data_IF_681899838973
#
_entry.id   IF_681899838973
#
_cell.length_a   1.000
_cell.length_b   1.000
_cell.length_c   1.000
_cell.angle_alpha   90.00
_cell.angle_beta   90.00
_cell.angle_gamma   90.00
#
_symmetry.space_group_name_H-M   'P 1'
#
loop_
_entity.id
_entity.type
_entity.pdbx_description
1 polymer ?
#
# COMPACT_ATOMS: atom_id res chain seq x y z
N UNK A 1 0.05 16.74 4.68
CA UNK A 1 1.17 15.59 5.15
C UNK A 1 2.16 15.60 3.93
N UNK A 2 3.68 15.77 4.46
CA UNK A 2 4.47 15.95 3.37
C UNK A 2 5.47 14.19 2.57
N UNK A 3 5.31 14.01 1.33
CA UNK A 3 5.41 12.77 0.82
C UNK A 3 6.64 12.57 1.41
N UNK A 4 7.62 11.79 1.65
CA UNK A 4 8.49 10.90 1.90
C UNK A 4 8.98 9.50 1.50
N UNK A 5 10.50 9.46 0.70
CA UNK A 5 10.73 7.92 0.57
C UNK A 5 11.78 7.71 1.74
N UNK A 6 11.94 6.33 1.83
CA UNK A 6 12.58 5.39 2.52
C UNK A 6 13.44 4.48 2.07
N UNK A 7 14.91 4.60 2.16
CA UNK A 7 15.39 3.38 1.51
C UNK A 7 15.56 2.20 2.59
N UNK A 8 15.34 1.28 2.19
CA UNK A 8 16.03 -0.55 2.97
C UNK A 8 16.94 -0.91 1.46
N UNK A 9 18.08 -1.21 2.64
CA UNK A 9 19.33 -1.80 1.79
C UNK A 9 19.98 -2.56 2.33
N UNK A 10 21.13 -3.78 1.60
CA UNK A 10 21.78 -4.09 2.19
C UNK A 10 22.73 -5.07 0.58
N UNK A 11 23.66 -5.75 0.88
CA UNK A 11 24.96 -6.02 -0.27
C UNK A 11 23.81 -6.44 -1.63
N UNK A 12 22.82 -7.11 -1.30
CA UNK A 12 22.51 -8.11 -2.36
C UNK A 12 20.72 -6.87 -2.96
N UNK A 13 20.21 -6.45 -2.28
CA UNK A 13 18.87 -5.50 -2.36
C UNK A 13 18.97 -4.37 -2.27
N UNK A 14 18.03 -3.69 -2.91
CA UNK A 14 17.56 -1.80 -2.74
C UNK A 14 16.32 -1.58 -2.90
N UNK A 15 15.48 -1.15 -1.97
CA UNK A 15 14.27 -0.84 -2.12
C UNK A 15 14.00 0.44 -1.79
N UNK A 16 13.24 1.57 -2.74
CA UNK A 16 12.53 2.36 -2.00
C UNK A 16 11.27 2.46 -1.92
N UNK A 17 10.53 3.15 -1.15
CA UNK A 17 9.59 3.16 -0.34
C UNK A 17 9.38 4.73 -0.39
N UNK A 18 8.05 4.79 -0.44
CA UNK A 18 7.19 5.89 0.03
C UNK A 18 6.26 5.72 0.79
N UNK A 19 5.69 6.81 1.32
CA UNK A 19 4.89 6.66 2.69
C UNK A 19 3.63 7.24 2.37
N UNK A 20 3.33 7.37 1.18
CA UNK A 20 2.06 7.47 0.04
C UNK A 20 1.41 5.73 0.21
N UNK A 21 0.62 5.30 -0.03
CA UNK A 21 0.57 4.10 -0.19
C UNK A 21 1.35 3.12 0.20
N UNK A 22 2.28 3.51 0.71
CA UNK A 22 3.19 2.19 1.24
C UNK A 22 4.23 1.82 0.33
N UNK A 23 3.59 2.48 -0.85
CA UNK A 23 4.41 2.40 -2.60
C UNK A 23 5.85 1.78 -2.46
N UNK A 24 5.83 1.07 -3.31
CA UNK A 24 7.31 0.31 -3.18
C UNK A 24 7.71 0.85 -4.90
N UNK A 25 8.15 1.75 -4.77
CA UNK A 25 8.63 2.35 -5.93
C UNK A 25 9.77 2.08 -6.77
N UNK A 26 11.03 1.39 -6.35
CA UNK A 26 11.63 0.58 -7.00
C UNK A 26 12.07 -0.27 -6.32
N UNK A 27 12.88 -1.70 -6.74
CA UNK A 27 12.92 -2.71 -6.20
C UNK A 27 14.67 -2.92 -7.25
N UNK A 28 15.44 -2.70 -6.78
CA UNK A 28 16.80 -3.11 -7.53
C UNK A 28 17.50 -4.13 -6.99
N UNK A 29 17.55 -5.29 -7.75
CA UNK A 29 18.72 -6.40 -7.91
C UNK A 29 19.75 -7.18 -8.80
N UNK A 30 20.65 -7.41 -8.42
CA UNK A 30 21.76 -7.64 -9.15
C UNK A 30 21.17 -8.90 -10.27
N UNK A 31 21.35 -8.84 -11.62
CA UNK A 31 21.33 -9.61 -12.58
C UNK A 31 22.23 -10.60 -12.87
N UNK A 32 21.91 -11.87 -13.94
CA UNK A 32 23.66 -12.83 -13.46
C UNK A 32 24.95 -12.55 -13.90
N UNK A 33 24.66 -11.10 -14.37
CA UNK A 33 26.39 -10.29 -14.85
C UNK A 33 26.62 -9.50 -13.30
N UNK A 34 26.05 -8.82 -12.20
CA UNK A 34 25.96 -8.31 -11.42
C UNK A 34 25.56 -6.93 -11.46
N UNK A 35 25.06 -6.86 -12.57
CA UNK A 35 24.41 -5.42 -13.00
C UNK A 35 23.24 -5.08 -11.97
N UNK A 36 23.23 -4.09 -11.73
CA UNK A 36 21.75 -3.38 -10.56
C UNK A 36 20.61 -3.30 -11.66
N UNK A 37 19.60 -3.52 -11.55
CA UNK A 37 18.51 -3.91 -12.26
C UNK A 37 17.31 -3.06 -11.60
N UNK A 38 16.48 -2.19 -11.81
CA UNK A 38 15.33 -1.94 -11.32
C UNK A 38 13.87 -3.15 -12.13
N UNK A 39 13.49 -3.89 -11.30
CA UNK A 39 12.34 -4.81 -11.70
C UNK A 39 10.91 -4.25 -11.25
N UNK A 40 11.04 -2.83 -10.78
CA UNK A 40 9.29 -2.24 -10.34
C UNK A 40 9.15 -1.63 -11.26
N UNK A 41 7.84 -1.45 -11.73
CA UNK A 41 7.49 -0.30 -12.60
C UNK A 41 7.09 0.89 -11.45
N UNK A 42 7.60 2.14 -11.53
CA UNK A 42 7.17 3.31 -10.94
C UNK A 42 7.53 4.36 -11.35
N UNK A 43 7.55 5.70 -11.20
CA UNK A 43 8.33 6.74 -11.23
C UNK A 43 9.79 6.94 -11.12
N UNK A 44 10.36 8.11 -11.32
CA UNK A 44 12.14 8.60 -10.56
C UNK A 44 11.06 9.25 -9.45
N UNK A 45 9.95 10.34 -8.89
CA UNK A 45 10.10 10.93 -7.59
C UNK A 45 9.11 10.77 -7.38
N UNK A 46 8.56 10.45 -5.86
CA UNK A 46 7.54 10.18 -4.95
C UNK A 46 6.39 11.65 -5.21
N UNK A 47 7.08 12.48 -6.07
CA UNK A 47 5.82 13.46 -6.12
C UNK A 47 5.21 13.48 -7.26
N UNK A 48 5.60 12.36 -8.14
CA UNK A 48 4.71 12.26 -9.45
C UNK A 48 3.34 11.03 -8.98
N UNK A 49 3.76 10.49 -8.16
CA UNK A 49 2.42 9.64 -7.53
C UNK A 49 1.29 10.07 -6.98
N UNK A 50 1.30 11.83 -6.89
CA UNK A 50 0.54 12.53 -6.38
C UNK A 50 -0.36 13.68 -7.58
N UNK A 51 0.46 13.19 -8.74
CA UNK A 51 0.45 14.22 -10.30
C UNK A 51 -0.72 13.94 -10.63
N UNK A 52 -1.78 14.73 -11.36
CA UNK A 52 -3.24 14.45 -11.90
C UNK A 52 -2.76 13.16 -13.24
N UNK A 53 -1.44 13.35 -14.39
CA UNK A 53 -1.20 12.01 -14.78
C UNK A 53 -1.11 10.72 -14.02
N UNK A 54 -0.99 10.48 -13.40
CA UNK A 54 -0.75 8.87 -12.38
C UNK A 54 -2.03 9.28 -11.91
N UNK A 55 -3.64 10.51 -10.82
CA UNK A 55 -3.87 9.80 -10.59
C UNK A 55 -5.38 9.79 -11.51
N UNK A 56 -5.49 9.93 -12.48
CA UNK A 56 -6.84 10.30 -13.30
C UNK A 56 -6.74 8.94 -13.90
N UNK A 57 -5.74 7.99 -14.34
CA UNK A 57 -5.62 6.48 -14.54
C UNK A 57 -5.35 5.47 -13.11
N UNK A 58 -4.57 5.66 -12.25
CA UNK A 58 -4.61 5.07 -11.08
C UNK A 58 -4.24 3.65 -11.48
N UNK A 59 -3.25 3.52 -12.07
CA UNK A 59 -2.94 2.30 -12.09
C UNK A 59 -2.22 1.12 -10.89
N UNK A 60 -2.35 1.56 -9.73
CA UNK A 60 -1.70 1.33 -8.39
C UNK A 60 -0.40 0.74 -8.26
N UNK A 61 0.64 1.34 -9.08
CA UNK A 61 1.82 0.56 -9.15
C UNK A 61 2.49 0.73 -7.55
N UNK A 62 2.94 -0.21 -7.10
CA UNK A 62 3.65 -0.83 -6.19
C UNK A 62 2.98 -0.13 -4.94
N UNK A 63 1.19 -0.27 -4.86
CA UNK A 63 0.86 0.19 -3.72
C UNK A 63 0.36 -0.78 -3.08
N UNK A 64 0.10 -0.80 -1.60
CA UNK A 64 -0.51 -1.62 -0.78
C UNK A 64 -2.09 -1.31 -0.57
N UNK A 65 -2.70 -2.28 -1.07
CA UNK A 65 -4.28 -2.71 -1.24
C UNK A 65 -4.67 -2.84 0.36
N UNK A 66 -5.86 -2.52 -0.06
CA UNK A 66 -6.92 -2.22 1.77
C UNK A 66 -7.76 -1.49 1.47
N UNK A 67 -8.49 -1.57 2.54
CA UNK A 67 -8.57 -2.98 3.35
C UNK A 67 -9.54 -3.94 2.34
N UNK A 68 -10.19 -3.93 1.42
CA UNK A 68 -10.35 -5.16 0.40
C UNK A 68 -9.44 -5.07 -0.78
N UNK A 69 -9.12 -5.79 -0.99
CA UNK A 69 -8.28 -6.16 -2.68
C UNK A 69 -9.17 -6.51 -3.56
N UNK A 70 -8.94 -6.40 -4.80
CA UNK A 70 -9.67 -5.98 -6.17
C UNK A 70 -10.82 -5.48 -5.43
N UNK A 71 -12.50 -6.59 -6.59
CA UNK A 71 -13.84 -5.92 -6.89
C UNK A 71 -14.96 -6.26 -5.84
N UNK A 72 -15.82 -5.89 -4.82
CA UNK A 72 -16.73 -6.05 -4.13
C UNK A 72 -18.23 -5.51 -5.23
N UNK A 73 -18.89 -6.62 -6.00
CA UNK A 73 -19.83 -6.43 -6.88
C UNK A 73 -20.64 -5.60 -5.79
N UNK A 74 -22.12 -4.81 -7.01
CA UNK A 74 -22.56 -3.45 -6.79
C UNK A 74 -22.25 -2.41 -5.74
N UNK A 75 -21.05 -2.83 -4.87
CA UNK A 75 -20.10 -2.12 -4.09
C UNK A 75 -21.47 -2.04 -2.81
N UNK A 76 -21.61 -3.22 -2.32
CA UNK A 76 -22.29 -3.55 -0.90
C UNK A 76 -21.71 -4.88 -0.50
N UNK A 77 -21.71 -5.17 0.70
CA UNK A 77 -21.59 -6.44 1.33
C UNK A 77 -22.40 -6.47 2.26
N UNK A 78 -22.40 -7.90 3.27
CA UNK A 78 -23.34 -7.93 4.51
C UNK A 78 -22.52 -8.52 5.69
N UNK A 79 -22.91 -8.10 6.82
CA UNK A 79 -22.05 -9.55 7.79
C UNK A 79 -23.05 -9.12 9.32
N UNK A 80 -23.60 -10.07 9.22
CA UNK A 80 -24.59 -10.08 10.96
C UNK A 80 -25.70 -10.11 10.08
N UNK A 81 -26.21 -9.73 9.12
CA UNK A 81 -27.53 -9.69 8.60
C UNK A 81 -27.47 -7.76 8.49
N UNK A 82 -26.62 -7.09 8.53
CA UNK A 82 -26.41 -5.85 8.11
C UNK A 82 -25.36 -5.45 7.21
N UNK A 83 -26.53 -4.57 5.70
CA UNK A 83 -25.92 -4.53 4.67
C UNK A 83 -24.89 -2.87 5.23
N UNK A 84 -23.75 -3.18 4.51
CA UNK A 84 -23.11 -1.95 3.93
C UNK A 84 -22.71 -1.80 3.14
N UNK A 85 -22.77 0.01 2.43
CA UNK A 85 -22.44 0.29 1.76
C UNK A 85 -20.95 1.20 1.05
N UNK A 86 -20.80 0.73 0.03
CA UNK A 86 -19.16 1.24 -0.12
C UNK A 86 -19.16 2.10 -1.21
N UNK A 87 -18.17 2.96 -1.31
CA UNK A 87 -17.79 3.52 -2.86
C UNK A 87 -17.51 3.07 -4.05
N UNK A 88 -18.62 3.48 -5.12
CA UNK A 88 -18.77 3.13 -7.10
C UNK A 88 -17.81 3.52 -7.47
N UNK A 89 -16.31 3.29 -7.41
CA UNK A 89 -15.39 4.11 -8.51
C UNK A 89 -15.09 2.98 -9.70
N UNK A 90 -15.96 2.06 -9.42
CA UNK A 90 -15.78 0.92 -10.82
C UNK A 90 -17.07 0.19 -11.32
N UNK A 91 -17.79 1.35 -12.17
CA UNK A 91 -18.76 0.71 -13.34
C UNK A 91 -19.76 -0.22 -12.12
N UNK A 92 -20.42 0.36 -10.97
CA UNK A 92 -21.35 0.54 -10.02
C UNK A 92 -20.73 -0.49 -9.04
N UNK A 93 -18.88 -0.90 -9.16
CA UNK A 93 -18.64 -2.22 -8.13
C UNK A 93 -17.34 -1.01 -7.19
N UNK A 94 -17.07 -1.40 -6.12
CA UNK A 94 -16.01 -0.89 -5.15
C UNK A 94 -14.75 -1.91 -5.51
N UNK A 95 -13.55 -0.85 -6.29
CA UNK A 95 -12.84 -1.50 -6.16
C UNK A 95 -11.06 -0.92 -5.26
N UNK A 96 -10.59 -1.91 -4.92
CA UNK A 96 -9.59 -1.44 -3.83
C UNK A 96 -9.86 -0.28 -2.80
N UNK A 97 -11.06 -0.47 -2.19
CA UNK A 97 -11.67 0.12 -1.39
C UNK A 97 -12.18 1.59 -1.63
N UNK A 98 -12.23 1.81 -3.00
CA UNK A 98 -12.49 2.81 -2.89
C UNK A 98 -11.50 4.56 -3.08
N UNK A 99 -12.00 5.58 -2.37
CA UNK A 99 -11.69 6.50 -2.10
C UNK A 99 -10.89 6.76 -1.14
N UNK A 100 -11.44 5.75 -0.05
CA UNK A 100 -10.41 5.17 1.62
C UNK A 100 -9.35 4.22 1.11
N UNK A 101 -9.03 3.56 0.03
CA UNK A 101 -8.19 2.80 0.07
C UNK A 101 -7.05 3.05 0.20
N UNK A 102 -6.25 1.93 1.27
CA UNK A 102 -4.68 2.31 1.38
C UNK A 102 -3.58 2.46 0.65
N UNK A 103 -3.82 2.29 -0.22
CA UNK A 103 -2.71 3.30 -1.33
C UNK A 103 -2.96 4.61 -1.41
N UNK A 104 -3.92 5.30 -1.09
CA UNK A 104 -4.45 6.76 -1.55
C UNK A 104 -4.05 7.13 0.43
N UNK A 105 -3.64 6.80 1.32
CA UNK A 105 -3.61 7.20 2.46
C UNK A 105 -1.88 7.61 2.86
N UNK A 106 -1.63 8.54 3.92
CA UNK A 106 -0.41 8.53 4.17
C UNK A 106 -0.18 7.29 5.09
N UNK A 107 1.21 6.71 5.29
CA UNK A 107 1.70 5.93 6.43
C UNK A 107 1.81 6.58 7.20
N UNK A 108 1.80 6.61 8.66
CA UNK A 108 3.20 6.83 9.39
C UNK A 108 4.15 5.34 9.24
N UNK A 109 5.22 6.17 8.71
CA UNK A 109 6.76 4.57 8.85
C UNK A 109 8.33 5.42 9.88
N UNK A 110 8.56 4.05 10.39
CA UNK A 110 9.22 4.30 11.40
C UNK A 110 10.29 3.50 10.43
N UNK A 111 11.51 3.56 10.38
CA UNK A 111 12.27 2.41 9.86
C UNK A 111 13.57 2.58 10.60
N UNK A 112 13.62 1.70 11.66
CA UNK A 112 14.85 1.28 12.67
C UNK A 112 15.91 0.73 12.51
N UNK A 113 16.82 0.38 11.15
CA UNK A 113 17.74 -0.13 10.52
C UNK A 113 17.59 0.17 8.71
N UNK A 114 18.43 -0.43 8.36
CA UNK A 114 18.86 0.12 6.58
C UNK A 114 17.90 -1.28 6.18
N UNK A 115 17.94 -2.24 7.04
CA UNK A 115 17.11 -3.52 6.35
C UNK A 115 15.59 -3.77 7.07
N UNK A 116 15.29 -2.36 7.75
CA UNK A 116 13.62 -2.97 7.66
C UNK A 116 12.43 -1.36 8.15
N UNK A 117 11.75 -1.75 7.88
CA UNK A 117 10.75 -0.77 7.23
C UNK A 117 9.85 -1.15 8.13
N UNK A 118 8.73 -0.15 8.84
CA UNK A 118 7.25 -0.41 9.77
C UNK A 118 6.36 0.56 9.43
N UNK A 119 5.47 0.35 8.48
CA UNK A 119 4.32 1.34 8.01
C UNK A 119 3.14 0.81 9.03
N UNK A 120 2.50 1.60 9.59
CA UNK A 120 1.41 1.81 10.26
C UNK A 120 0.03 2.54 9.91
N UNK A 121 -1.17 2.13 9.45
CA UNK A 121 -2.19 2.70 9.56
C UNK A 121 -3.42 2.57 10.42
N UNK A 122 -4.00 3.87 11.34
CA UNK A 122 -5.32 3.22 11.55
C UNK A 122 -6.50 3.88 10.67
N UNK A 123 -7.13 3.11 10.20
CA UNK A 123 -7.89 3.10 9.31
C UNK A 123 -9.81 3.36 10.38
N UNK A 124 -10.29 4.21 10.08
CA UNK A 124 -11.66 4.25 11.00
C UNK A 124 -12.74 3.62 11.25
N UNK A 125 -13.70 3.06 11.88
CA UNK A 125 -15.06 3.15 11.87
C UNK A 125 -15.70 3.51 11.20
N UNK A 126 -16.84 2.85 9.85
CA UNK A 126 -17.31 3.92 8.61
C UNK A 126 -16.73 4.51 7.86
N UNK A 127 -14.90 4.55 7.69
CA UNK A 127 -14.14 4.87 6.93
C UNK A 127 -14.56 4.22 5.38
N UNK A 128 -14.81 4.99 4.22
CA UNK A 128 -14.58 3.62 2.93
C UNK A 128 -16.64 3.20 3.17
N UNK A 129 -16.90 3.25 4.21
CA UNK A 129 -18.30 2.15 4.40
C UNK A 129 -17.95 1.01 4.91
N UNK A 130 -16.99 1.07 5.47
CA UNK A 130 -16.43 -0.64 6.16
C UNK A 130 -16.42 -0.52 7.89
N UNK A 131 -17.10 -1.21 8.39
CA UNK A 131 -17.50 -1.27 9.67
C UNK A 131 -16.04 -1.37 10.92
N UNK A 132 -16.23 -1.08 11.73
CA UNK A 132 -14.62 -1.03 12.96
C UNK A 132 -13.66 -0.42 12.41
N UNK A 133 -12.79 0.11 13.37
CA UNK A 133 -11.81 0.61 13.28
C UNK A 133 -11.13 -0.29 13.16
N UNK A 134 -9.92 -0.60 12.11
CA UNK A 134 -8.88 -1.51 11.63
C UNK A 134 -7.80 -1.05 12.29
N UNK A 135 -6.56 -1.36 12.97
CA UNK A 135 -5.30 -1.04 13.38
C UNK A 135 -4.47 -2.24 11.88
N UNK A 136 -3.79 -1.51 11.04
CA UNK A 136 -2.75 -2.02 10.09
C UNK A 136 -1.22 -1.97 10.59
N UNK A 137 -0.38 -3.00 10.62
CA UNK A 137 0.99 -2.94 10.61
C UNK A 137 1.61 -3.81 9.57
N UNK A 138 2.12 -3.10 8.62
CA UNK A 138 3.01 -3.45 7.22
C UNK A 138 4.32 -3.30 7.81
N UNK A 139 5.20 -4.63 7.66
CA UNK A 139 6.42 -4.88 7.34
C UNK A 139 7.16 -4.95 6.66
N UNK A 140 8.35 -4.44 5.85
CA UNK A 140 9.24 -4.68 5.03
C UNK A 140 10.48 -4.76 5.14
N UNK A 141 11.17 -5.54 4.73
CA UNK A 141 12.30 -6.38 5.20
C UNK A 141 12.87 -6.87 4.53
N UNK A 142 14.53 -6.76 4.58
CA UNK A 142 15.44 -7.85 3.56
C UNK A 142 16.38 -8.65 4.33
N UNK A 143 16.54 -9.22 3.89
CA UNK A 143 17.34 -10.43 4.86
C UNK A 143 17.91 -11.47 3.43
N UNK A 144 19.52 -10.95 2.99
CA UNK A 144 20.15 -11.44 2.24
C UNK A 144 19.63 -10.97 0.95
N UNK A 145 19.02 -12.07 -0.03
CA UNK A 145 18.59 -11.60 -1.19
C UNK A 145 17.12 -11.61 -1.33
N UNK A 146 16.51 -12.05 -0.10
CA UNK A 146 14.58 -11.80 -0.39
C UNK A 146 14.26 -10.73 0.73
N UNK A 147 13.52 -10.25 0.06
CA UNK A 147 12.34 -9.18 0.51
C UNK A 147 10.95 -9.83 1.15
N UNK A 148 10.53 -9.56 2.09
CA UNK A 148 9.76 -9.87 2.82
C UNK A 148 8.58 -8.97 2.96
N UNK A 149 7.64 -8.88 2.83
CA UNK A 149 6.08 -8.47 3.58
C UNK A 149 5.49 -9.05 4.14
N UNK A 150 5.04 -8.45 5.15
CA UNK A 150 4.35 -9.06 6.54
C UNK A 150 3.48 -8.02 6.48
N UNK A 151 1.95 -8.65 6.72
CA UNK A 151 0.91 -7.81 6.91
C UNK A 151 0.12 -8.04 7.98
N UNK A 152 -0.20 -7.31 9.32
CA UNK A 152 -0.90 -7.54 10.41
C UNK A 152 -1.93 -6.68 10.37
N UNK A 153 -3.16 -7.14 10.49
CA UNK A 153 -4.58 -6.25 11.22
C UNK A 153 -4.92 -6.64 12.42
N UNK A 154 -5.53 -5.92 12.98
CA UNK A 154 -6.79 -6.00 13.99
C UNK A 154 -7.91 -5.19 14.17
N UNK A 155 -9.09 -5.59 14.26
CA UNK A 155 -10.29 -5.10 14.02
C UNK A 155 -11.16 -5.50 15.21
N UNK A 156 -11.61 -3.92 15.83
CA UNK A 156 -12.31 -3.61 17.23
C UNK A 156 -13.72 -4.12 17.24
N UNK A 157 -14.49 -4.49 15.48
CA UNK A 157 -15.88 -5.06 15.58
C UNK A 157 -15.81 -6.40 14.46
N UNK A 158 -16.41 -7.14 14.95
CA UNK A 158 -16.76 -8.55 13.43
C UNK A 158 -17.56 -8.69 12.27
#
# INVERSE_FOLDING_TARGET
MKLKEYILKNECLEIHVCNLGGIIKNLFVRDCKWKQTDVVLGFDTVEQYAEPAYLNNYPYFGALIGRYGNRIKDAAFEINGQTFSLDKNDNGNCLHSGSAGFDKRIWDVEQPDDEHLLLRLTDQDGEGGFPGTLDVTVRYSIEQNVFRVIHEATCDKA
#
